data_IF_997931159529
#
_entry.id   IF_997931159529
#
_cell.length_a   1.000
_cell.length_b   1.000
_cell.length_c   1.000
_cell.angle_alpha   90.00
_cell.angle_beta   90.00
_cell.angle_gamma   90.00
#
_symmetry.space_group_name_H-M   'P 1'
#
loop_
_entity.id
_entity.type
_entity.pdbx_description
1 polymer ?
#
# COMPACT_ATOMS: atom_id res chain seq x y z
N UNK A 1 33.27 -28.10 -11.82
CA UNK A 1 32.65 -26.81 -11.73
C UNK A 1 30.84 -26.62 -11.67
N UNK A 2 31.40 -26.76 -9.75
CA UNK A 2 29.52 -27.13 -9.61
C UNK A 2 29.12 -25.57 -10.02
N UNK A 3 27.83 -25.06 -11.11
CA UNK A 3 26.98 -23.71 -10.82
C UNK A 3 26.14 -24.16 -9.89
N UNK A 4 26.07 -23.42 -8.69
CA UNK A 4 24.84 -23.40 -8.13
C UNK A 4 23.72 -21.94 -8.42
N UNK A 5 22.69 -22.73 -9.34
CA UNK A 5 21.87 -21.80 -9.66
C UNK A 5 21.14 -21.54 -8.51
N UNK A 6 21.54 -20.21 -8.14
CA UNK A 6 20.57 -19.30 -7.27
C UNK A 6 19.39 -19.03 -7.77
N UNK A 7 18.13 -19.75 -7.52
CA UNK A 7 17.00 -19.03 -8.15
C UNK A 7 16.27 -17.92 -7.48
N UNK A 8 17.01 -16.76 -8.79
CA UNK A 8 16.24 -15.39 -8.70
C UNK A 8 14.62 -15.83 -8.06
N UNK A 9 13.98 -15.44 -7.38
CA UNK A 9 12.59 -15.24 -7.15
C UNK A 9 12.17 -14.34 -7.74
N UNK A 10 11.27 -14.09 -8.57
CA UNK A 10 10.79 -12.86 -9.06
C UNK A 10 9.60 -12.53 -8.54
N UNK A 11 9.44 -11.31 -8.33
CA UNK A 11 8.41 -11.07 -7.59
C UNK A 11 7.11 -10.85 -8.10
N UNK A 12 6.67 -11.75 -7.73
CA UNK A 12 5.06 -11.93 -8.32
C UNK A 12 4.53 -11.09 -6.84
N UNK A 13 4.53 -9.76 -6.62
CA UNK A 13 3.97 -9.41 -5.45
C UNK A 13 2.74 -8.55 -5.55
N UNK A 14 1.93 -8.94 -4.42
CA UNK A 14 0.88 -8.28 -3.75
C UNK A 14 0.80 -6.68 -4.25
N UNK A 15 0.11 -6.20 -5.12
CA UNK A 15 0.21 -4.90 -5.19
C UNK A 15 0.63 -4.00 -3.94
N UNK A 16 2.02 -3.42 -4.09
CA UNK A 16 2.49 -2.29 -3.55
C UNK A 16 1.74 -0.77 -3.74
N UNK A 17 0.27 -1.22 -2.62
CA UNK A 17 -0.46 0.12 -3.40
C UNK A 17 -0.32 1.58 -3.44
N UNK A 18 1.23 1.79 -2.72
CA UNK A 18 1.67 3.08 -3.40
C UNK A 18 3.08 3.67 -2.39
N UNK A 19 3.90 4.04 -2.89
CA UNK A 19 5.25 4.87 -2.29
C UNK A 19 4.64 5.32 -0.73
N UNK A 20 3.60 6.00 -1.11
CA UNK A 20 3.47 6.73 0.52
C UNK A 20 1.84 6.40 1.20
N UNK A 21 2.22 4.77 1.76
CA UNK A 21 0.89 4.49 2.61
C UNK A 21 0.41 5.09 3.32
N UNK A 22 0.84 5.35 4.14
CA UNK A 22 0.46 6.43 5.50
C UNK A 22 -0.72 7.77 4.66
N UNK A 23 -0.66 7.77 3.58
CA UNK A 23 -1.83 8.78 3.10
C UNK A 23 -3.14 8.25 3.45
N UNK A 24 -3.59 6.46 3.15
CA UNK A 24 -4.75 6.38 3.44
C UNK A 24 -4.31 4.74 4.25
N UNK A 25 -4.38 5.22 5.22
CA UNK A 25 -4.32 4.26 6.34
C UNK A 25 -5.92 2.85 6.20
N UNK A 26 -6.72 3.59 5.69
CA UNK A 26 -8.34 2.56 5.65
C UNK A 26 -7.04 1.66 4.00
N UNK A 27 -6.52 2.14 3.12
CA UNK A 27 -6.33 0.87 2.18
C UNK A 27 -5.03 -0.27 2.81
N UNK A 28 -4.32 0.13 3.69
CA UNK A 28 -4.06 -0.61 4.38
C UNK A 28 -4.18 -1.83 5.69
N UNK A 29 -5.06 -1.05 6.44
CA UNK A 29 -5.45 -1.27 7.81
C UNK A 29 -6.83 -1.54 8.00
N UNK A 30 -7.17 -2.85 7.58
CA UNK A 30 -9.29 -3.20 7.71
C UNK A 30 -9.68 -2.49 8.40
N UNK A 31 -8.98 -2.62 9.89
CA UNK A 31 -9.16 -1.54 11.26
C UNK A 31 -9.96 -0.48 10.98
N UNK A 32 -9.76 0.28 9.86
CA UNK A 32 -9.71 2.04 9.60
C UNK A 32 -10.92 2.15 8.71
N UNK A 33 -12.07 1.06 8.47
CA UNK A 33 -13.02 1.72 7.71
C UNK A 33 -14.00 1.99 8.95
N UNK A 34 -14.36 3.17 8.66
CA UNK A 34 -15.14 3.81 9.41
C UNK A 34 -14.50 4.71 10.34
N UNK A 35 -13.20 4.58 10.93
CA UNK A 35 -12.82 5.18 11.95
C UNK A 35 -13.12 6.70 12.05
N UNK A 36 -13.54 7.43 11.14
CA UNK A 36 -14.30 8.91 11.52
C UNK A 36 -15.55 8.31 12.08
N UNK A 37 -16.24 9.09 13.22
CA UNK A 37 -17.50 9.28 14.15
C UNK A 37 -18.16 10.07 13.06
N UNK A 38 -17.83 10.81 12.23
CA UNK A 38 -19.52 11.02 11.76
C UNK A 38 -18.77 11.31 9.89
N UNK A 39 -19.96 10.13 9.25
CA UNK A 39 -19.93 10.69 7.58
C UNK A 39 -19.17 9.55 7.02
N UNK A 40 -19.07 9.58 5.40
CA UNK A 40 -18.08 8.69 4.77
C UNK A 40 -16.88 9.33 4.29
N UNK A 41 -15.78 8.72 3.81
CA UNK A 41 -14.63 9.67 3.34
C UNK A 41 -14.89 8.86 1.69
N UNK A 42 -14.79 9.27 1.10
CA UNK A 42 -13.91 8.93 -0.59
C UNK A 42 -12.87 9.19 -1.09
N UNK A 43 -12.19 8.48 -1.74
CA UNK A 43 -10.54 8.67 -1.71
C UNK A 43 -10.55 8.01 -2.86
N UNK A 44 -10.13 8.78 -4.02
CA UNK A 44 -9.28 8.50 -5.16
C UNK A 44 -7.69 8.74 -5.23
N UNK A 45 -6.88 7.64 -5.71
CA UNK A 45 -5.21 8.07 -5.91
C UNK A 45 -5.20 7.43 -7.55
N UNK A 46 -4.29 8.03 -8.06
CA UNK A 46 -3.68 7.37 -9.23
C UNK A 46 -2.04 7.52 -9.07
N UNK A 47 -1.16 6.51 -9.41
CA UNK A 47 -0.12 6.50 -8.90
C UNK A 47 0.64 6.30 -10.97
N UNK A 48 1.55 7.27 -11.70
CA UNK A 48 1.99 7.02 -12.57
C UNK A 48 3.78 6.97 -12.36
N UNK A 49 4.56 5.36 -13.43
CA UNK A 49 5.69 6.22 -13.27
C UNK A 49 5.72 5.77 -14.71
N UNK A 50 7.54 5.95 -15.33
CA UNK A 50 7.32 6.48 -16.49
C UNK A 50 6.87 7.27 -17.67
N UNK A 51 6.27 8.24 -17.78
CA UNK A 51 5.51 9.39 -18.44
C UNK A 51 5.54 9.45 -19.84
N UNK A 52 6.64 8.79 -20.60
CA UNK A 52 7.36 8.61 -21.58
C UNK A 52 6.93 7.27 -22.11
N UNK A 53 6.59 6.36 -21.29
CA UNK A 53 6.47 4.48 -21.92
C UNK A 53 4.79 4.52 -22.17
N UNK A 54 4.69 3.48 -23.08
CA UNK A 54 3.70 3.58 -23.50
C UNK A 54 2.67 2.79 -22.46
N UNK A 55 3.49 1.44 -21.93
CA UNK A 55 3.14 0.66 -20.93
C UNK A 55 3.61 0.64 -19.58
N UNK A 56 3.67 2.20 -19.07
CA UNK A 56 4.03 2.34 -17.78
C UNK A 56 3.63 1.77 -16.73
N UNK A 57 4.09 1.28 -15.81
CA UNK A 57 3.42 1.16 -14.72
C UNK A 57 2.65 2.07 -13.88
N UNK A 58 1.07 1.79 -13.52
CA UNK A 58 -0.04 2.53 -13.15
C UNK A 58 -1.08 2.04 -12.93
N UNK A 59 -1.08 2.21 -11.04
CA UNK A 59 -1.68 2.03 -10.08
C UNK A 59 -2.56 3.11 -10.02
N UNK A 60 -4.31 2.84 -10.24
CA UNK A 60 -5.06 3.41 -9.60
C UNK A 60 -6.16 2.55 -8.51
N UNK A 61 -6.50 3.56 -7.38
CA UNK A 61 -7.67 3.00 -6.03
C UNK A 61 -8.58 3.85 -6.14
N UNK A 62 -9.56 3.06 -5.88
CA UNK A 62 -10.79 3.75 -4.93
C UNK A 62 -11.32 3.19 -3.76
N UNK A 63 -10.84 3.99 -2.62
CA UNK A 63 -11.42 3.47 -1.24
C UNK A 63 -12.94 4.46 -0.84
N UNK A 64 -13.88 4.24 -0.64
CA UNK A 64 -14.87 4.40 0.41
C UNK A 64 -15.17 3.85 1.73
N UNK A 65 -15.77 5.05 2.73
CA UNK A 65 -15.33 4.14 3.93
C UNK A 65 -16.67 5.09 4.82
N UNK A 66 -17.10 4.56 5.14
CA UNK A 66 -18.21 4.91 6.40
C UNK A 66 -19.01 4.36 7.68
N UNK A 67 -18.85 5.59 8.67
CA UNK A 67 -19.44 4.94 9.92
C UNK A 67 -21.23 4.50 9.61
N UNK A 68 -21.26 3.41 9.70
CA UNK A 68 -22.66 2.46 9.86
C UNK A 68 -23.63 3.20 11.58
N UNK A 69 -22.61 2.74 12.58
CA UNK A 69 -23.07 3.10 14.30
C UNK A 69 -22.10 3.62 14.90
N UNK A 70 -22.54 3.81 15.89
CA UNK A 70 -21.05 3.66 17.05
C UNK A 70 -20.06 2.58 16.99
N UNK A 71 -20.50 1.15 16.90
CA UNK A 71 -19.40 0.18 16.61
C UNK A 71 -18.76 0.38 15.51
N UNK A 72 -19.94 0.57 14.01
CA UNK A 72 -19.71 -0.07 13.01
C UNK A 72 -19.18 0.57 11.97
N UNK A 73 -18.61 0.52 11.52
CA UNK A 73 -17.84 0.82 9.92
C UNK A 73 -17.83 -0.31 8.95
N UNK A 74 -17.92 0.78 7.57
CA UNK A 74 -18.02 -0.38 6.41
C UNK A 74 -16.77 0.12 5.68
N UNK A 75 -16.04 -0.44 4.56
CA UNK A 75 -15.46 0.09 3.51
C UNK A 75 -15.70 -0.92 2.41
N UNK A 76 -15.28 0.18 1.22
CA UNK A 76 -15.32 -0.64 -0.40
C UNK A 76 -13.55 -0.02 -0.63
N UNK A 77 -12.98 -1.17 -1.09
CA UNK A 77 -11.37 -0.74 -1.64
C UNK A 77 -12.04 -1.24 -3.54
N UNK A 78 -11.65 -0.82 -4.43
CA UNK A 78 -11.30 -1.08 -5.62
C UNK A 78 -9.78 -0.45 -6.17
N UNK A 79 -9.10 -1.59 -7.06
CA UNK A 79 -7.94 -1.09 -7.29
C UNK A 79 -7.60 -1.94 -9.22
N UNK A 80 -6.93 -1.10 -9.51
CA UNK A 80 -6.12 -1.68 -11.26
C UNK A 80 -4.83 -1.33 -10.84
N UNK A 81 -4.41 -2.23 -10.96
CA UNK A 81 -2.58 -1.81 -11.51
C UNK A 81 -2.22 -2.48 -12.54
N UNK A 82 -1.75 -1.83 -13.23
CA UNK A 82 -1.24 -2.04 -15.24
C UNK A 82 0.27 -2.27 -14.79
N UNK A 83 1.56 -3.22 -14.96
CA UNK A 83 2.54 -3.04 -15.33
C UNK A 83 2.97 -3.63 -16.19
N UNK A 84 3.33 -3.04 -17.65
CA UNK A 84 3.29 -3.78 -18.97
C UNK A 84 2.41 -4.41 -18.98
N UNK A 85 2.60 -6.03 -19.78
CA UNK A 85 1.97 -7.07 -19.98
C UNK A 85 0.98 -7.67 -18.88
N UNK A 86 1.37 -7.52 -17.91
CA UNK A 86 1.10 -7.90 -16.51
C UNK A 86 -0.28 -6.93 -16.12
N UNK A 87 -1.82 -6.94 -15.40
CA UNK A 87 -2.91 -6.14 -14.97
C UNK A 87 -2.91 -6.89 -14.26
N UNK A 88 -3.81 -6.55 -12.43
CA UNK A 88 -4.17 -6.99 -12.02
C UNK A 88 -5.59 -6.37 -11.23
N UNK A 89 -6.40 -6.88 -10.80
CA UNK A 89 -7.35 -6.04 -10.42
C UNK A 89 -8.25 -6.48 -9.61
N UNK A 90 -8.87 -5.85 -8.66
CA UNK A 90 -9.30 -6.21 -7.40
C UNK A 90 -10.31 -5.29 -6.80
N UNK A 91 -11.63 -6.28 -6.16
CA UNK A 91 -12.49 -5.18 -5.28
C UNK A 91 -12.33 -6.17 -3.89
N UNK A 92 -12.51 -5.06 -2.33
CA UNK A 92 -12.71 -5.75 -1.32
C UNK A 92 -13.86 -4.97 -0.46
N UNK A 93 -14.70 -5.87 -0.24
CA UNK A 93 -15.82 -5.22 1.05
C UNK A 93 -14.90 -5.47 2.50
N UNK A 94 -14.95 -4.60 3.34
CA UNK A 94 -14.78 -4.55 4.58
C UNK A 94 -15.14 -4.12 5.81
N UNK A 95 -15.63 -4.57 6.85
CA UNK A 95 -16.53 -4.59 8.33
C UNK A 95 -15.64 -4.34 9.26
N UNK A 96 -15.30 -3.35 10.02
CA UNK A 96 -15.01 -3.05 11.00
C UNK A 96 -15.59 -3.21 12.25
N UNK A 97 -15.33 -3.19 13.18
CA UNK A 97 -16.09 -3.38 14.73
C UNK A 97 -15.15 -2.43 15.83
N UNK A 98 -15.49 -1.13 16.38
CA UNK A 98 -15.15 -0.28 16.97
C UNK A 98 -15.60 -0.55 18.03
N UNK A 99 -14.38 -0.16 19.54
CA UNK A 99 -15.01 -0.54 20.72
C UNK A 99 -14.22 1.45 21.35
N UNK A 100 -15.06 2.08 21.53
CA UNK A 100 -14.83 3.06 22.10
C UNK A 100 -14.47 3.33 23.61
N UNK A 101 -13.50 3.96 24.20
CA UNK A 101 -13.48 3.41 25.91
C UNK A 101 -14.05 5.09 26.47
N UNK A 102 -14.36 6.13 25.44
CA UNK A 102 -14.78 7.09 25.88
C UNK A 102 -16.69 7.48 26.00
N UNK A 103 -16.97 7.43 27.10
CA UNK A 103 -18.36 7.50 27.05
C UNK A 103 -18.91 8.54 26.27
N UNK A 104 -18.71 9.55 26.49
CA UNK A 104 -18.65 11.27 25.99
C UNK A 104 -18.49 11.35 24.68
N UNK A 105 -18.69 10.46 23.63
CA UNK A 105 -18.26 10.77 22.34
C UNK A 105 -18.59 12.14 21.88
N UNK A 106 -18.47 13.25 21.78
CA UNK A 106 -18.53 14.26 20.89
C UNK A 106 -18.44 13.90 19.75
N UNK A 107 -19.65 13.69 18.70
CA UNK A 107 -19.53 13.65 16.94
C UNK A 107 -19.44 15.04 16.48
N UNK A 108 -17.65 15.10 16.49
CA UNK A 108 -17.17 16.18 16.08
C UNK A 108 -17.60 16.31 14.47
N UNK A 109 -17.79 17.18 13.98
CA UNK A 109 -18.01 17.26 12.36
C UNK A 109 -16.84 17.55 11.84
N UNK A 110 -15.96 17.59 12.43
CA UNK A 110 -14.74 18.40 11.60
C UNK A 110 -14.04 16.73 10.77
N UNK A 111 -13.89 16.92 10.09
CA UNK A 111 -12.84 15.69 8.81
C UNK A 111 -11.67 15.16 9.71
N UNK A 112 -11.24 16.34 10.82
CA UNK A 112 -9.37 15.96 11.60
C UNK A 112 -10.21 15.75 12.93
N UNK A 113 -9.05 14.96 13.56
CA UNK A 113 -9.24 14.95 14.64
C UNK A 113 -8.58 16.37 15.49
N UNK A 114 -9.13 17.03 16.23
CA UNK A 114 -8.46 18.50 17.01
C UNK A 114 -8.17 18.11 18.07
N UNK A 115 -6.77 19.26 18.67
CA UNK A 115 -6.19 19.54 20.10
C UNK A 115 -7.65 18.58 21.34
N UNK A 116 -8.83 19.31 20.80
CA UNK A 116 -10.15 19.11 22.13
C UNK A 116 -11.15 17.88 21.45
N UNK A 117 -10.42 16.68 20.45
CA UNK A 117 -11.51 15.47 19.97
C UNK A 117 -10.61 14.56 20.56
N UNK A 118 -11.34 14.12 22.03
CA UNK A 118 -11.15 12.90 23.04
C UNK A 118 -11.29 11.81 22.30
N UNK A 119 -10.61 11.11 20.85
CA UNK A 119 -11.22 10.35 20.61
C UNK A 119 -10.16 9.18 21.21
N UNK A 120 -10.59 7.88 21.69
CA UNK A 120 -9.82 6.82 21.81
C UNK A 120 -10.62 5.45 22.03
N UNK A 121 -9.86 5.25 21.19
CA UNK A 121 -10.88 3.66 20.42
C UNK A 121 -9.63 2.47 19.55
N UNK A 122 -10.14 1.22 20.32
CA UNK A 122 -9.73 0.00 19.40
C UNK A 122 -10.66 -0.33 18.43
N UNK A 123 -10.52 -0.72 17.48
CA UNK A 123 -10.91 -1.32 16.51
C UNK A 123 -10.09 -2.73 15.65
N UNK A 124 -11.27 -3.48 15.56
CA UNK A 124 -10.68 -4.72 14.68
C UNK A 124 -11.41 -4.62 13.30
N UNK A 125 -10.78 -4.88 12.16
CA UNK A 125 -11.43 -4.92 10.34
C UNK A 125 -10.78 -6.38 9.75
N UNK A 126 -12.35 -6.43 9.11
CA UNK A 126 -11.65 -7.65 8.42
C UNK A 126 -12.11 -7.60 6.88
N UNK A 127 -11.57 -7.38 5.89
CA UNK A 127 -11.72 -7.64 4.90
C UNK A 127 -11.92 -8.57 3.98
N UNK A 128 -12.38 -8.76 2.93
CA UNK A 128 -13.10 -9.86 2.05
C UNK A 128 -12.80 -9.53 0.65
N UNK A 129 -12.26 -10.26 -0.16
CA UNK A 129 -12.30 -9.50 -1.56
C UNK A 129 -11.92 -10.82 -2.83
N UNK A 130 -11.86 -10.04 -4.24
CA UNK A 130 -11.72 -10.86 -5.64
C UNK A 130 -10.50 -9.87 -6.00
N UNK A 131 -9.58 -10.83 -6.45
CA UNK A 131 -8.66 -10.60 -7.26
C UNK A 131 -8.61 -11.27 -8.30
N UNK A 132 -8.42 -10.24 -9.62
CA UNK A 132 -8.10 -11.11 -11.43
C UNK A 132 -6.99 -10.70 -11.54
N UNK A 133 -5.89 -11.42 -12.13
CA UNK A 133 -4.89 -11.47 -12.24
C UNK A 133 -4.50 -11.59 -13.76
N UNK A 134 -3.87 -10.79 -14.75
CA UNK A 134 -4.33 -11.14 -16.44
C UNK A 134 -2.78 -10.71 -16.96
N UNK A 135 -2.34 -11.80 -17.79
CA UNK A 135 -1.39 -11.93 -18.55
C UNK A 135 -1.90 -11.25 -19.60
N UNK A 136 -1.04 -10.65 -21.02
CA UNK A 136 -0.91 -10.14 -22.11
C UNK A 136 -0.13 -10.59 -22.97
N UNK A 137 -0.54 -11.85 -23.53
CA UNK A 137 0.70 -12.58 -24.57
C UNK A 137 0.56 -11.77 -26.07
N UNK A 138 -0.84 -10.98 -26.33
CA UNK A 138 -1.22 -11.43 -27.66
C UNK A 138 -0.56 -10.25 -28.82
N UNK A 139 0.10 -9.41 -27.98
CA UNK A 139 1.45 -8.97 -29.00
C UNK A 139 2.75 -9.41 -28.91
N UNK A 140 2.81 -10.66 -28.48
CA UNK A 140 4.27 -11.37 -28.10
C UNK A 140 4.63 -11.93 -29.84
N UNK A 141 5.61 -11.45 -30.25
CA UNK A 141 6.39 -12.26 -31.28
C UNK A 141 6.18 -14.16 -31.30
N UNK A 142 5.51 -14.46 -32.21
CA UNK A 142 5.46 -16.04 -31.93
C UNK A 142 6.95 -16.40 -33.37
N UNK A 143 7.45 -16.01 -33.99
CA UNK A 143 8.57 -16.23 -34.50
C UNK A 143 9.25 -17.80 -34.46
N UNK A 144 9.78 -17.05 -32.50
CA UNK A 144 10.46 -18.08 -32.51
C UNK A 144 9.36 -19.26 -31.13
N UNK A 145 9.00 -20.77 -31.60
CA UNK A 145 7.96 -21.36 -30.66
C UNK A 145 8.59 -21.41 -29.41
N UNK A 146 7.96 -20.85 -28.33
CA UNK A 146 8.16 -21.04 -26.95
C UNK A 146 6.70 -21.87 -26.52
N UNK A 147 7.15 -22.85 -25.51
CA UNK A 147 5.42 -23.48 -24.99
C UNK A 147 4.70 -22.12 -24.19
N UNK A 148 5.28 -21.50 -23.31
CA UNK A 148 4.54 -21.00 -22.44
C UNK A 148 4.03 -19.50 -23.09
N UNK A 149 4.28 -19.54 -24.13
CA UNK A 149 3.79 -18.35 -24.92
C UNK A 149 2.20 -18.68 -25.67
N UNK A 150 1.24 -18.48 -25.55
CA UNK A 150 -0.31 -19.01 -25.52
C UNK A 150 -0.79 -18.04 -26.87
N UNK A 151 0.17 -16.61 -27.01
CA UNK A 151 -0.19 -15.67 -28.08
C UNK A 151 -1.62 -14.70 -27.39
N UNK A 152 -2.27 -15.52 -26.24
CA UNK A 152 -3.56 -14.76 -25.43
C UNK A 152 -3.51 -14.00 -24.24
N UNK A 153 -4.80 -13.97 -23.78
CA UNK A 153 -5.36 -13.34 -22.48
C UNK A 153 -5.23 -14.09 -21.66
N UNK A 154 -3.86 -14.53 -21.29
CA UNK A 154 -4.54 -15.56 -19.83
C UNK A 154 -4.41 -15.07 -18.28
N UNK A 155 -6.20 -15.34 -17.63
CA UNK A 155 -6.60 -15.09 -16.53
C UNK A 155 -6.75 -15.39 -15.68
N UNK A 156 -6.37 -15.44 -14.57
CA UNK A 156 -6.83 -16.27 -13.04
C UNK A 156 -7.29 -15.15 -12.33
N UNK A 157 -7.96 -15.99 -11.30
CA UNK A 157 -9.05 -15.25 -10.04
C UNK A 157 -8.96 -15.60 -8.91
N UNK A 158 -8.75 -15.41 -7.56
CA UNK A 158 -8.93 -15.69 -6.26
C UNK A 158 -9.39 -14.76 -5.37
N UNK A 159 -9.85 -15.52 -4.17
CA UNK A 159 -10.44 -14.31 -3.16
C UNK A 159 -9.54 -14.64 -1.91
N UNK A 160 -9.58 -13.69 -1.30
CA UNK A 160 -8.72 -13.37 -0.49
C UNK A 160 -8.84 -12.95 1.37
N UNK A 161 -8.81 -12.88 2.09
CA UNK A 161 -8.92 -11.67 3.47
C UNK A 161 -7.85 -11.28 4.17
N UNK A 162 -8.52 -10.41 4.08
CA UNK A 162 -7.46 -9.36 5.58
C UNK A 162 -7.94 -9.22 6.44
N UNK A 163 -7.05 -9.20 7.91
CA UNK A 163 -7.23 -8.72 9.00
C UNK A 163 -6.59 -7.51 9.34
N UNK A 164 -7.06 -6.53 10.71
CA UNK A 164 -6.52 -5.99 11.59
C UNK A 164 -6.80 -5.24 12.72
N UNK A 165 -6.13 -4.96 13.11
CA UNK A 165 -6.38 -4.36 14.73
C UNK A 165 -5.82 -2.77 14.50
N UNK A 166 -6.81 -2.04 15.13
CA UNK A 166 -6.17 -0.22 15.52
C UNK A 166 -6.51 0.27 16.63
N UNK A 167 -5.80 1.19 17.37
CA UNK A 167 -5.85 1.74 18.05
C UNK A 167 -5.33 3.17 18.02
N UNK A 168 -6.42 4.10 18.34
CA UNK A 168 -6.68 5.53 17.89
C UNK A 168 -6.71 5.77 19.58
N UNK A 169 -5.93 6.86 19.41
CA UNK A 169 -6.37 8.11 20.58
C UNK A 169 -6.07 9.27 19.75
N UNK A 170 -6.10 10.41 20.43
CA UNK A 170 -6.15 11.76 19.39
C UNK A 170 -4.81 12.29 19.58
N UNK A 171 -3.88 11.92 20.78
CA UNK A 171 -2.56 12.25 19.97
C UNK A 171 -1.15 11.15 19.29
N UNK A 172 -1.99 9.53 19.46
CA UNK A 172 -0.86 8.62 19.32
C UNK A 172 -1.87 7.27 18.67
N UNK A 173 -1.48 6.69 17.61
CA UNK A 173 -2.11 6.07 17.24
C UNK A 173 -1.19 4.43 16.78
N UNK A 174 -1.70 3.33 16.80
CA UNK A 174 -1.36 2.13 16.44
C UNK A 174 -2.06 1.38 15.69
N UNK A 175 -1.42 0.87 14.60
CA UNK A 175 -2.28 -0.42 13.67
C UNK A 175 -1.35 -1.79 13.35
N UNK A 176 -2.05 -3.06 13.14
CA UNK A 176 -1.22 -4.47 13.27
C UNK A 176 -2.53 -4.76 12.07
N UNK A 177 -1.93 -5.52 10.78
CA UNK A 177 -2.49 -5.96 9.65
C UNK A 177 -1.68 -6.91 9.47
N UNK A 178 -2.41 -8.16 8.99
CA UNK A 178 -2.40 -9.16 8.20
C UNK A 178 -2.86 -9.41 6.60
N UNK A 179 -2.14 -9.36 6.02
CA UNK A 179 -2.92 -9.32 4.66
C UNK A 179 -3.08 -10.63 3.72
N UNK A 180 -3.43 -10.96 2.86
CA UNK A 180 -3.66 -12.59 2.01
C UNK A 180 -3.58 -13.42 2.75
N UNK A 181 -4.69 -13.54 4.00
CA UNK A 181 -4.68 -14.63 4.50
C UNK A 181 -4.98 -16.36 4.20
N UNK A 182 -5.54 -16.21 3.14
CA UNK A 182 -5.64 -17.32 3.05
C UNK A 182 -4.99 -17.90 1.54
N UNK A 183 -4.41 -19.25 1.49
CA UNK A 183 -3.90 -19.66 0.07
C UNK A 183 -4.90 -19.91 -0.84
N UNK A 184 -3.88 -19.24 -2.02
CA UNK A 184 -4.20 -19.04 -3.42
C UNK A 184 -3.85 -19.25 -4.50
N UNK A 185 -3.87 -20.74 -5.05
CA UNK A 185 -2.69 -20.82 -5.85
C UNK A 185 -3.57 -20.42 -7.39
N UNK A 186 -2.60 -19.82 -8.08
CA UNK A 186 -2.62 -18.63 -9.14
C UNK A 186 -1.61 -19.59 -10.45
N UNK A 187 -2.70 -19.98 -11.39
CA UNK A 187 -1.91 -20.76 -12.47
C UNK A 187 -2.02 -20.08 -13.71
N UNK A 188 -1.17 -19.01 -13.66
CA UNK A 188 -1.28 -17.67 -15.12
C UNK A 188 -0.65 -18.45 -16.27
N UNK A 189 0.78 -19.32 -15.70
CA UNK A 189 1.50 -20.35 -17.00
C UNK A 189 1.02 -21.44 -17.09
N UNK A 190 -0.18 -22.58 -17.06
CA UNK A 190 -0.82 -23.26 -17.39
C UNK A 190 -0.14 -24.30 -16.42
N UNK A 191 -0.65 -25.86 -16.67
CA UNK A 191 -0.11 -26.70 -15.81
C UNK A 191 1.08 -27.78 -16.15
N UNK A 192 1.99 -26.58 -16.35
CA UNK A 192 3.20 -27.14 -16.26
C UNK A 192 3.71 -27.68 -15.10
N UNK A 193 4.05 -28.94 -14.66
CA UNK A 193 4.55 -30.01 -13.58
C UNK A 193 6.05 -29.04 -12.60
N UNK A 194 6.81 -28.25 -13.21
CA UNK A 194 7.85 -27.00 -13.24
C UNK A 194 7.21 -26.12 -12.13
N UNK A 195 5.80 -25.42 -12.65
CA UNK A 195 5.11 -24.51 -11.75
C UNK A 195 4.22 -24.78 -10.76
N UNK A 196 4.10 -25.93 -10.56
CA UNK A 196 3.40 -26.51 -9.08
C UNK A 196 3.96 -25.81 -7.93
N UNK A 197 5.48 -26.00 -7.81
CA UNK A 197 5.87 -25.48 -6.75
C UNK A 197 6.25 -24.18 -6.38
N UNK A 198 5.69 -23.15 -7.93
CA UNK A 198 6.32 -21.97 -7.55
C UNK A 198 5.39 -21.13 -7.65
N UNK A 199 3.73 -21.55 -8.01
CA UNK A 199 2.65 -20.23 -8.34
C UNK A 199 2.07 -20.32 -6.95
N UNK A 200 2.78 -20.47 -6.01
CA UNK A 200 2.31 -20.08 -4.75
C UNK A 200 2.07 -18.55 -4.40
N UNK A 201 1.22 -17.72 -4.79
CA UNK A 201 1.25 -16.61 -3.84
C UNK A 201 0.33 -16.67 -2.42
N UNK A 202 0.96 -17.13 -2.03
CA UNK A 202 0.98 -17.97 -0.27
C UNK A 202 1.45 -16.85 0.47
N UNK A 203 2.00 -15.46 -0.25
CA UNK A 203 2.69 -14.59 0.78
C UNK A 203 1.73 -13.67 1.66
N UNK A 204 1.89 -14.30 2.80
CA UNK A 204 1.29 -13.39 4.02
C UNK A 204 1.70 -12.11 4.22
N UNK A 205 1.05 -10.92 4.46
CA UNK A 205 1.85 -9.78 4.15
C UNK A 205 1.80 -9.33 5.74
N UNK A 206 2.45 -8.75 6.44
CA UNK A 206 2.43 -8.22 8.03
C UNK A 206 2.23 -6.88 8.20
N UNK A 207 2.07 -6.13 8.21
CA UNK A 207 2.15 -4.41 8.31
C UNK A 207 1.78 -3.98 9.85
N UNK A 208 2.89 -3.25 10.54
CA UNK A 208 2.42 -2.29 11.68
C UNK A 208 2.97 -0.84 11.07
N UNK A 209 2.28 -0.01 11.81
CA UNK A 209 2.35 1.38 12.19
C UNK A 209 2.18 2.10 13.20
N UNK A 210 2.74 2.99 13.11
CA UNK A 210 3.12 3.69 14.78
C UNK A 210 3.07 5.42 14.45
N UNK A 211 2.69 5.98 14.65
CA UNK A 211 2.40 7.18 14.82
C UNK A 211 2.08 8.41 16.27
N UNK A 212 2.44 9.40 16.43
CA UNK A 212 2.68 10.79 17.23
C UNK A 212 2.04 12.03 16.49
N UNK A 213 1.27 12.33 16.90
CA UNK A 213 0.42 13.83 16.51
C UNK A 213 1.05 14.98 17.88
N UNK A 214 1.81 15.74 17.72
CA UNK A 214 2.27 16.54 18.46
C UNK A 214 1.73 17.83 18.36
N UNK A 215 0.52 18.56 19.08
CA UNK A 215 -0.13 19.88 18.98
C UNK A 215 0.60 20.94 19.28
N UNK A 216 0.80 22.26 18.93
CA UNK A 216 1.04 23.37 19.46
C UNK A 216 0.26 23.71 20.03
N UNK A 217 0.89 25.62 20.75
CA UNK A 217 0.20 26.51 21.44
C UNK A 217 0.01 27.01 19.45
N UNK A 218 0.47 27.07 18.59
CA UNK A 218 0.71 28.00 18.05
C UNK A 218 -0.72 27.23 15.86
N UNK A 219 -0.86 27.84 15.24
CA UNK A 219 -0.79 26.94 14.37
C UNK A 219 -0.85 25.99 13.59
N UNK A 220 0.48 25.45 13.98
CA UNK A 220 1.45 23.96 13.47
C UNK A 220 1.30 23.05 14.38
N UNK A 221 1.28 21.86 13.96
CA UNK A 221 1.47 20.88 14.64
C UNK A 221 2.10 19.89 13.74
N UNK A 222 2.21 18.76 14.15
CA UNK A 222 3.69 17.57 13.62
C UNK A 222 2.91 16.46 13.88
N UNK A 223 3.47 15.12 13.13
CA UNK A 223 3.34 13.55 12.74
C UNK A 223 4.51 13.25 12.76
N UNK A 224 5.23 12.80 13.21
CA UNK A 224 6.04 11.28 13.18
C UNK A 224 5.25 10.33 12.70
N UNK A 225 6.03 9.28 12.00
CA UNK A 225 5.30 8.15 12.42
C UNK A 225 6.11 7.22 10.94
N UNK A 226 5.65 5.90 11.60
CA UNK A 226 6.62 4.67 11.54
C UNK A 226 5.73 3.56 10.50
N UNK A 227 6.27 2.90 9.37
CA UNK A 227 5.54 1.81 9.35
C UNK A 227 6.38 0.47 8.63
N UNK A 228 6.25 -0.43 8.93
CA UNK A 228 7.23 -1.45 8.99
C UNK A 228 6.38 -2.38 8.23
N UNK A 229 6.88 -2.75 7.06
CA UNK A 229 5.83 -4.36 6.59
C UNK A 229 7.09 -5.67 6.50
N UNK A 230 6.57 -6.87 6.38
CA UNK A 230 6.95 -8.02 6.30
C UNK A 230 6.23 -9.43 5.52
N UNK A 231 6.98 -9.63 4.42
CA UNK A 231 6.16 -10.44 3.08
C UNK A 231 6.93 -12.18 3.64
N UNK A 232 6.08 -12.89 3.83
CA UNK A 232 6.64 -14.41 4.64
C UNK A 232 7.17 -14.97 3.71
N UNK A 233 7.03 -15.14 2.54
CA UNK A 233 7.57 -16.19 1.73
C UNK A 233 8.73 -14.87 0.46
N UNK A 234 8.95 -13.76 0.04
CA UNK A 234 9.79 -13.58 -0.28
C UNK A 234 10.57 -13.09 0.62
N UNK A 235 10.46 -12.87 2.46
CA UNK A 235 11.11 -12.45 3.63
C UNK A 235 11.89 -10.58 2.84
N UNK A 236 11.04 -10.04 2.14
CA UNK A 236 11.31 -9.04 2.28
C UNK A 236 10.57 -8.18 3.14
N UNK A 237 11.33 -7.07 3.77
CA UNK A 237 11.12 -5.81 5.00
C UNK A 237 11.68 -4.59 4.32
N UNK A 238 10.53 -3.78 4.86
CA UNK A 238 11.07 -2.21 4.56
C UNK A 238 10.54 -1.55 5.62
N UNK A 239 11.22 -0.77 6.18
CA UNK A 239 10.42 0.50 7.09
C UNK A 239 10.46 1.76 6.43
N UNK A 240 9.29 2.33 6.76
CA UNK A 240 8.93 3.71 6.12
C UNK A 240 9.10 4.53 7.52
N UNK A 241 9.81 5.62 7.51
CA UNK A 241 10.28 6.76 8.33
C UNK A 241 9.25 7.93 7.91
N UNK A 242 8.18 8.48 8.71
CA UNK A 242 7.66 9.48 7.73
C UNK A 242 7.40 10.65 8.49
N UNK A 243 7.38 12.11 8.50
CA UNK A 243 6.89 13.33 9.03
C UNK A 243 6.43 14.25 8.01
N UNK A 244 4.83 14.41 8.76
CA UNK A 244 4.21 15.73 8.56
C UNK A 244 4.23 16.82 9.59
N UNK A 245 4.09 18.02 8.54
CA UNK A 245 3.94 19.32 9.62
C UNK A 245 2.76 19.90 9.22
N UNK A 246 1.60 20.24 9.25
CA UNK A 246 0.62 21.00 9.65
C UNK A 246 0.12 22.15 9.55
N UNK A 247 -0.58 23.05 8.89
CA UNK A 247 -0.64 24.46 9.08
C UNK A 247 -1.96 24.63 8.93
N UNK A 248 -2.89 24.76 10.19
CA UNK A 248 -4.33 25.27 10.10
C UNK A 248 -4.53 26.78 9.92
N UNK A 249 -5.39 26.54 8.92
CA UNK A 249 -6.05 27.62 8.22
C UNK A 249 -7.49 27.91 8.93
N UNK A 250 -8.38 29.51 8.71
CA UNK A 250 -9.32 29.42 8.99
C UNK A 250 -10.29 28.67 8.41
N UNK A 251 -9.94 27.71 7.21
CA UNK A 251 -11.19 27.01 6.32
C UNK A 251 -10.49 25.70 5.95
N UNK A 252 -9.77 25.12 7.09
CA UNK A 252 -8.59 24.00 6.42
C UNK A 252 -7.30 23.73 6.84
N UNK A 253 -6.52 23.10 6.26
CA UNK A 253 -5.41 22.86 6.87
C UNK A 253 -4.46 22.99 5.51
N UNK A 254 -3.51 23.34 5.35
CA UNK A 254 -1.97 23.10 4.35
C UNK A 254 -0.93 21.94 5.25
N UNK A 255 -0.41 20.76 4.57
CA UNK A 255 0.70 20.30 5.10
C UNK A 255 1.39 19.60 4.15
N UNK A 256 2.78 19.65 4.36
CA UNK A 256 4.00 18.69 3.46
C UNK A 256 4.91 18.18 4.74
N UNK A 257 5.09 17.05 3.75
CA UNK A 257 6.03 16.34 4.44
C UNK A 257 6.96 15.48 3.86
N UNK A 258 7.63 14.28 4.59
CA UNK A 258 8.85 13.26 3.67
C UNK A 258 9.16 12.17 4.08
N UNK A 259 8.40 10.99 3.49
CA UNK A 259 8.71 9.57 3.70
C UNK A 259 10.21 9.02 3.18
N UNK A 260 10.80 8.36 4.11
CA UNK A 260 11.99 7.33 3.60
C UNK A 260 11.62 6.50 3.76
N UNK A 261 11.46 5.51 2.63
CA UNK A 261 11.48 3.53 2.63
C UNK A 261 12.92 3.23 2.95
N UNK A 262 13.32 1.91 3.52
CA UNK A 262 14.26 1.67 3.79
C UNK A 262 13.84 0.04 3.25
N UNK A 263 13.98 -0.34 2.34
CA UNK A 263 14.19 -2.11 2.03
C UNK A 263 15.72 -2.59 3.22
N UNK A 264 15.04 -3.21 4.24
CA UNK A 264 15.91 -4.36 5.28
C UNK A 264 16.72 -5.59 4.29
N UNK A 265 16.19 -5.90 3.44
CA UNK A 265 16.92 -6.78 2.62
C UNK A 265 17.35 -6.74 1.67
N UNK A 266 18.07 -6.74 0.66
CA UNK A 266 18.41 -6.46 -1.06
C UNK A 266 18.31 -7.93 -1.30
N UNK A 267 18.09 -7.87 -2.72
CA UNK A 267 18.95 -9.12 -3.80
C UNK A 267 20.26 -9.06 -3.46
N UNK A 268 21.02 -10.11 -3.57
CA UNK A 268 22.31 -10.26 -3.40
C UNK A 268 23.06 -10.32 -5.14
N UNK A 269 23.84 -9.67 -5.51
CA UNK A 269 24.50 -9.48 -6.42
C UNK A 269 26.17 -9.67 -6.65
N UNK A 270 26.58 -10.29 -7.29
CA UNK A 270 27.85 -10.36 -7.67
C UNK A 270 28.27 -9.18 -8.01
N UNK A 271 29.26 -8.20 -7.81
CA UNK A 271 29.73 -7.23 -8.36
C UNK A 271 31.12 -7.54 -9.42
N UNK A 272 30.83 -7.63 -10.89
CA UNK A 272 31.52 -8.04 -11.49
C UNK A 272 32.92 -7.67 -11.46
N UNK A 273 33.47 -6.55 -10.28
CA UNK A 273 35.04 -5.91 -11.10
C UNK A 273 35.75 -6.40 -9.19
N UNK A 274 34.79 -6.76 -8.69
CA UNK A 274 35.42 -7.26 -6.99
C UNK A 274 35.31 -8.46 -6.65
N UNK A 275 34.35 -9.47 -7.30
CA UNK A 275 33.91 -10.47 -7.20
C UNK A 275 33.38 -10.83 -6.07
N UNK A 276 32.74 -9.62 -5.13
CA UNK A 276 32.46 -9.65 -3.81
C UNK A 276 30.79 -9.59 -3.88
N UNK A 277 30.02 -10.67 -3.19
CA UNK A 277 28.57 -10.49 -2.90
C UNK A 277 27.97 -9.06 -2.28
N UNK A 278 27.23 -8.64 -2.62
CA UNK A 278 26.94 -6.87 -2.07
C UNK A 278 25.21 -7.35 -2.31
N UNK A 279 24.68 -6.83 -1.25
CA UNK A 279 23.17 -6.59 -1.61
C UNK A 279 22.85 -5.17 -2.01
N UNK A 280 21.48 -5.52 -2.42
CA UNK A 280 20.68 -4.36 -3.15
C UNK A 280 19.88 -3.69 -1.77
N UNK A 281 19.85 -2.94 -1.71
CA UNK A 281 18.80 -2.02 -0.96
C UNK A 281 17.98 -1.18 -2.32
N UNK A 282 16.95 -1.30 -2.00
CA UNK A 282 15.75 -0.04 -2.04
C UNK A 282 15.64 1.04 -1.35
N UNK A 283 16.02 2.14 -1.49
CA UNK A 283 15.71 3.24 -0.93
C UNK A 283 14.90 4.11 -1.66
N UNK A 284 13.94 4.86 -0.91
CA UNK A 284 12.48 5.75 -1.46
C UNK A 284 12.95 7.06 -0.89
N UNK A 285 13.08 8.25 -1.22
CA UNK A 285 12.45 9.56 -0.49
C UNK A 285 11.15 10.23 -1.36
N UNK A 286 10.23 10.22 -0.62
CA UNK A 286 8.87 10.79 -1.29
C UNK A 286 8.23 12.16 -0.18
N UNK A 287 8.83 13.38 -0.94
CA UNK A 287 8.76 14.65 -0.42
C UNK A 287 6.91 14.45 -0.87
N UNK A 288 6.33 15.05 -0.39
CA UNK A 288 4.64 15.48 -0.32
C UNK A 288 3.74 16.29 0.15
N UNK A 289 3.28 17.33 -0.01
CA UNK A 289 2.10 17.86 -0.02
C UNK A 289 0.66 18.25 0.12
N UNK A 290 -0.23 18.70 0.58
CA UNK A 290 -1.78 18.56 0.37
C UNK A 290 -2.45 19.98 0.98
N UNK A 291 -3.41 20.04 0.33
CA UNK A 291 -4.37 20.73 1.24
C UNK A 291 -5.47 20.41 1.92
N UNK A 292 -6.11 20.28 2.66
CA UNK A 292 -7.23 19.85 3.15
C UNK A 292 -8.16 21.38 3.13
N UNK A 293 -9.54 21.16 2.44
CA UNK A 293 -10.53 22.83 2.52
C UNK A 293 -11.91 22.04 2.19
N UNK A 294 -12.26 22.57 3.52
CA UNK A 294 -13.63 22.47 3.75
C UNK A 294 -13.96 20.27 3.87
N UNK A 295 -14.36 19.72 2.89
CA UNK A 295 -14.69 18.49 3.10
C UNK A 295 -13.85 17.66 1.83
N UNK A 296 -13.07 18.50 0.91
CA UNK A 296 -11.89 18.02 0.04
C UNK A 296 -10.64 18.09 0.50
N UNK A 297 -9.63 16.94 0.00
CA UNK A 297 -8.65 16.70 0.27
C UNK A 297 -7.69 16.34 -0.89
N UNK A 298 -6.85 17.07 -0.91
CA UNK A 298 -5.72 17.10 -2.24
C UNK A 298 -4.33 16.95 -1.93
N UNK A 299 -4.06 15.84 -2.45
CA UNK A 299 -2.68 15.49 -1.99
C UNK A 299 -1.75 15.18 -3.38
N UNK A 300 -0.60 15.77 -3.41
CA UNK A 300 0.18 15.08 -4.22
C UNK A 300 2.25 14.44 -3.70
N UNK A 301 2.42 13.71 -4.38
CA UNK A 301 3.70 13.29 -3.54
C UNK A 301 4.42 12.63 -4.77
N UNK A 302 6.25 13.03 -4.87
CA UNK A 302 7.23 12.78 -5.61
C UNK A 302 8.17 11.67 -4.82
N UNK A 303 8.39 10.30 -5.47
CA UNK A 303 8.86 9.45 -4.94
C UNK A 303 10.26 9.23 -6.08
N UNK A 304 11.09 9.35 -5.60
CA UNK A 304 12.54 9.58 -6.14
C UNK A 304 13.56 8.40 -4.99
N UNK A 305 14.10 7.28 -6.25
CA UNK A 305 14.82 6.11 -5.88
C UNK A 305 16.22 6.34 -5.67
N UNK A 306 16.66 5.58 -4.72
CA UNK A 306 18.27 6.15 -4.65
C UNK A 306 18.43 4.07 -3.97
N UNK A 307 20.09 4.23 -4.13
CA UNK A 307 20.32 3.04 -4.70
C UNK A 307 21.05 2.49 -5.41
N UNK A 308 21.84 1.48 -5.36
CA UNK A 308 22.31 0.69 -6.49
C UNK A 308 21.63 0.48 -7.95
N UNK A 309 20.12 0.41 -7.86
CA UNK A 309 19.47 0.22 -9.20
C UNK A 309 19.28 1.42 -9.47
N UNK A 310 19.53 2.45 -10.29
CA UNK A 310 19.17 3.40 -10.75
C UNK A 310 18.57 2.99 -12.26
N UNK A 311 16.75 3.37 -12.22
CA UNK A 311 16.25 2.91 -13.30
C UNK A 311 16.34 4.59 -13.95
N UNK A 312 16.65 5.02 -14.81
CA UNK A 312 17.26 6.48 -15.34
C UNK A 312 16.03 7.07 -15.44
N UNK A 313 14.90 6.65 -14.74
CA UNK A 313 13.37 7.56 -15.43
C UNK A 313 12.90 8.35 -14.22
N UNK A 314 12.68 9.02 -14.29
CA UNK A 314 11.57 10.53 -13.69
C UNK A 314 11.32 10.33 -12.66
N UNK A 315 11.09 9.05 -11.74
CA UNK A 315 10.52 8.63 -10.42
C UNK A 315 8.99 8.21 -10.82
N UNK A 316 7.99 8.34 -9.08
CA UNK A 316 6.69 8.55 -9.38
C UNK A 316 6.33 9.33 -9.01
N UNK A 317 5.28 9.75 -9.52
CA UNK A 317 4.02 10.61 -8.97
C UNK A 317 2.73 10.06 -8.75
N UNK A 318 2.38 10.48 -7.82
CA UNK A 318 1.07 10.30 -6.94
C UNK A 318 0.06 11.14 -7.09
N UNK A 319 -1.27 11.32 -7.32
CA UNK A 319 -2.33 11.98 -6.76
C UNK A 319 -3.08 11.50 -5.86
N UNK A 320 -3.62 12.03 -4.97
CA UNK A 320 -4.97 11.57 -4.14
C UNK A 320 -5.83 13.06 -3.89
#
# INVERSE_FOLDING_TARGET
MFFVLNSSKAQEGVPIYFDYLTENYYLVHPSMAGVNLVGGKIRMTARKQWFDQVEAPNLQTLTADLRLSERSGLGLTLFNDQNGYHSQKGAYITYAHHINFNDDIVLSKRPYPSKYDEIDQLSFGISVGGIQNSLDQTTFDLVDYDPLISGLMENTGYFNVDVGMSYVNSKYYAHLTVKNLLFAPHDLYGDFEYNKNRDSTDFKRFVASLGYVFYTDTPWSFEPSTLFQYSDLTTEKSLDLNFKAYYKLNYGRLWAGFSFRNSLEGAEYIEVSTGNIKEQSLQLVTPLFGIDYKDFVFSYNYSHQFGDINFGSGGFHQIT
#
